data_IF_444377201155
#
_entry.id   IF_444377201155
#
_cell.length_a   1.000
_cell.length_b   1.000
_cell.length_c   1.000
_cell.angle_alpha   90.00
_cell.angle_beta   90.00
_cell.angle_gamma   90.00
#
_symmetry.space_group_name_H-M   'P 1'
#
loop_
_entity.id
_entity.type
_entity.pdbx_description
1 polymer ?
#
# COMPACT_ATOMS: atom_id res chain seq x y z
N UNK A 1 -2.04 33.04 -4.57
CA UNK A 1 -2.44 32.32 -5.99
C UNK A 1 -1.81 31.65 -6.99
N UNK A 2 -1.28 30.64 -6.99
CA UNK A 2 -0.15 30.17 -8.31
C UNK A 2 -0.98 29.99 -9.28
N UNK A 3 -1.02 30.39 -10.25
CA UNK A 3 -2.29 30.35 -11.47
C UNK A 3 -2.22 28.68 -11.73
N UNK A 4 -3.94 28.12 -11.59
CA UNK A 4 -4.02 26.90 -11.31
C UNK A 4 -3.75 25.40 -12.49
N UNK A 5 -3.16 26.32 -13.93
CA UNK A 5 -2.72 25.59 -15.00
C UNK A 5 -1.45 25.19 -15.14
N UNK A 6 -0.35 25.60 -14.57
CA UNK A 6 0.85 25.49 -14.56
C UNK A 6 1.28 24.35 -13.55
N UNK A 7 1.08 24.72 -12.11
CA UNK A 7 1.07 23.75 -11.28
C UNK A 7 0.51 22.14 -11.63
N UNK A 8 -0.88 22.54 -12.19
CA UNK A 8 -1.80 20.90 -12.59
C UNK A 8 -0.67 20.72 -13.79
N UNK A 9 -0.57 20.94 -14.81
CA UNK A 9 0.12 20.61 -15.46
C UNK A 9 1.89 19.78 -15.40
N UNK A 10 2.55 20.41 -14.47
CA UNK A 10 3.62 19.73 -13.66
C UNK A 10 3.38 18.69 -12.78
N UNK A 11 1.95 18.35 -11.82
CA UNK A 11 1.79 17.43 -11.33
C UNK A 11 1.10 15.85 -12.34
N UNK A 12 0.45 16.74 -13.55
CA UNK A 12 0.02 15.76 -14.70
C UNK A 12 1.67 14.69 -15.32
N UNK A 13 2.53 15.10 -15.28
CA UNK A 13 3.40 14.85 -15.93
C UNK A 13 4.71 13.86 -15.09
N UNK A 14 4.35 14.53 -13.57
CA UNK A 14 4.86 13.61 -12.20
C UNK A 14 4.24 12.20 -12.07
N UNK A 15 2.75 12.47 -12.27
CA UNK A 15 2.03 11.08 -12.65
C UNK A 15 2.24 10.09 -13.37
N UNK A 16 2.50 10.68 -14.92
CA UNK A 16 2.28 9.56 -15.68
C UNK A 16 3.56 9.35 -16.09
N UNK A 17 4.71 9.77 -16.03
CA UNK A 17 6.26 9.58 -16.20
C UNK A 17 6.41 8.46 -15.90
N UNK A 18 6.40 8.46 -13.97
CA UNK A 18 6.32 6.91 -13.73
C UNK A 18 5.37 5.75 -13.81
N UNK A 19 4.49 6.08 -14.29
CA UNK A 19 3.72 4.98 -14.83
C UNK A 19 3.70 4.09 -16.51
N UNK A 20 4.81 5.09 -17.26
CA UNK A 20 5.20 4.65 -18.07
C UNK A 20 6.46 3.82 -17.76
N UNK A 21 7.16 4.13 -16.97
CA UNK A 21 8.09 3.43 -16.81
C UNK A 21 8.09 1.87 -15.57
N UNK A 22 7.13 1.77 -14.98
CA UNK A 22 6.80 0.99 -14.51
C UNK A 22 5.66 -0.44 -14.59
N UNK A 23 5.04 0.71 -15.50
CA UNK A 23 3.41 -0.34 -15.83
C UNK A 23 3.20 -0.25 -17.49
N UNK A 24 3.97 -0.09 -17.96
CA UNK A 24 3.65 -0.33 -19.47
C UNK A 24 2.64 1.18 -19.79
N UNK A 25 2.26 0.75 -21.50
CA UNK A 25 1.58 1.77 -22.13
C UNK A 25 0.10 1.73 -21.40
N UNK A 26 -0.57 0.08 -20.98
CA UNK A 26 -1.68 -0.23 -20.36
C UNK A 26 -1.67 1.23 -19.17
N UNK A 27 -0.92 1.14 -18.05
CA UNK A 27 -0.91 1.52 -16.66
C UNK A 27 -1.06 3.44 -17.29
N UNK A 28 -0.23 3.55 -17.93
CA UNK A 28 -0.04 4.74 -18.65
C UNK A 28 -1.23 5.45 -19.51
N UNK A 29 -1.92 4.83 -19.82
CA UNK A 29 -3.44 4.92 -20.41
C UNK A 29 -4.62 5.31 -19.44
N UNK A 30 -4.62 4.51 -18.52
CA UNK A 30 -5.74 4.48 -17.33
C UNK A 30 -5.18 5.84 -16.46
N UNK A 31 -3.75 5.69 -15.98
CA UNK A 31 -3.33 7.09 -15.46
C UNK A 31 -3.89 8.23 -15.50
N UNK A 32 -3.47 8.33 -17.58
CA UNK A 32 -4.13 9.52 -18.26
C UNK A 32 -5.24 9.44 -18.37
N UNK A 33 -6.28 8.47 -18.50
CA UNK A 33 -7.59 8.65 -18.39
C UNK A 33 -7.84 9.35 -17.04
N UNK A 34 -7.76 8.76 -16.01
CA UNK A 34 -8.00 8.94 -14.32
C UNK A 34 -7.78 10.75 -14.28
N UNK A 35 -6.44 11.00 -14.69
CA UNK A 35 -6.31 12.41 -14.55
C UNK A 35 -7.40 13.57 -15.57
N UNK A 36 -7.12 13.13 -16.60
CA UNK A 36 -7.93 14.34 -16.99
C UNK A 36 -9.50 14.10 -16.66
N UNK A 37 -9.71 12.72 -16.07
CA UNK A 37 -11.19 12.33 -15.75
C UNK A 37 -11.45 13.61 -14.10
N UNK A 38 -10.21 13.53 -13.63
CA UNK A 38 -10.47 14.16 -12.33
C UNK A 38 -10.37 15.97 -12.71
N UNK A 39 -9.91 16.46 -14.05
CA UNK A 39 -9.98 17.72 -14.47
C UNK A 39 -11.00 18.17 -15.20
N UNK A 40 -11.74 17.26 -15.92
CA UNK A 40 -12.63 17.61 -16.37
C UNK A 40 -14.52 17.56 -15.54
N UNK A 41 -14.20 16.47 -14.62
CA UNK A 41 -15.04 16.85 -12.98
C UNK A 41 -14.60 18.38 -12.28
N UNK A 42 -13.90 18.70 -12.48
CA UNK A 42 -13.50 20.12 -11.56
C UNK A 42 -13.10 19.55 -10.20
N UNK A 43 -12.78 18.30 -9.95
CA UNK A 43 -12.39 17.45 -8.80
C UNK A 43 -10.84 17.53 -8.46
N UNK A 44 -10.03 18.03 -8.95
CA UNK A 44 -8.63 17.81 -9.33
C UNK A 44 -7.84 18.43 -7.63
N UNK A 45 -8.19 19.04 -7.07
CA UNK A 45 -7.95 19.70 -6.34
C UNK A 45 -8.25 18.21 -4.92
N UNK A 46 -9.52 18.41 -4.92
CA UNK A 46 -9.82 17.14 -3.68
C UNK A 46 -9.24 15.95 -4.25
N UNK A 47 -8.86 15.57 -5.92
CA UNK A 47 -8.12 14.22 -5.49
C UNK A 47 -6.35 14.42 -4.96
N UNK A 48 -5.90 15.44 -5.22
CA UNK A 48 -4.49 15.61 -5.03
C UNK A 48 -4.72 15.62 -3.28
N UNK A 49 -5.35 16.27 -2.83
CA UNK A 49 -5.98 16.12 -1.37
C UNK A 49 -6.22 14.75 -0.75
N UNK A 50 -6.78 13.88 -1.12
CA UNK A 50 -6.78 12.81 -0.85
C UNK A 50 -5.76 11.74 -1.14
N UNK A 51 -5.18 11.83 -2.50
CA UNK A 51 -3.88 11.28 -3.10
C UNK A 51 -2.33 11.75 -1.45
N UNK A 52 -2.38 12.91 -1.00
CA UNK A 52 -1.04 13.53 -0.25
C UNK A 52 -2.28 12.71 1.41
N UNK A 53 -3.23 12.43 1.91
CA UNK A 53 -3.77 11.89 3.15
C UNK A 53 -2.64 10.66 2.87
N UNK A 54 -3.68 9.90 1.95
CA UNK A 54 -3.29 8.29 1.71
C UNK A 54 -1.71 8.44 1.41
N UNK A 55 -1.27 8.96 0.59
CA UNK A 55 0.03 8.40 0.21
C UNK A 55 1.42 8.78 1.74
N UNK A 56 0.98 9.84 2.16
CA UNK A 56 1.99 9.77 3.54
C UNK A 56 1.48 8.89 4.26
N UNK A 57 -0.14 8.19 4.92
CA UNK A 57 -0.68 7.44 6.03
C UNK A 57 0.34 6.18 5.25
N UNK A 58 0.08 5.97 4.31
CA UNK A 58 0.75 4.61 3.72
C UNK A 58 2.15 4.39 3.91
N UNK A 59 3.16 5.57 3.11
CA UNK A 59 4.43 5.61 3.92
C UNK A 59 4.76 5.56 5.02
N UNK A 60 3.91 6.23 6.28
CA UNK A 60 4.28 5.98 7.55
C UNK A 60 3.72 3.98 7.96
N UNK A 61 2.83 4.09 7.37
CA UNK A 61 2.69 2.48 7.82
C UNK A 61 3.32 1.19 6.86
N UNK A 62 3.99 1.60 6.21
CA UNK A 62 4.57 0.91 5.67
C UNK A 62 6.68 0.44 6.46
N UNK A 63 7.00 2.08 6.82
CA UNK A 63 7.90 1.75 7.80
C UNK A 63 7.54 1.24 8.45
N UNK A 64 6.56 1.53 9.40
CA UNK A 64 6.48 0.69 11.15
C UNK A 64 5.71 -0.64 10.46
N UNK A 65 5.25 -0.13 9.77
CA UNK A 65 4.88 -2.02 9.40
C UNK A 65 5.53 -3.44 9.19
N UNK A 66 6.61 -2.78 8.37
CA UNK A 66 7.50 -3.67 7.93
C UNK A 66 8.39 -3.52 9.21
N UNK A 67 8.76 -3.17 10.28
CA UNK A 67 10.00 -2.89 10.86
C UNK A 67 9.26 -4.04 12.10
N UNK A 68 8.10 -3.77 12.49
CA UNK A 68 7.05 -4.72 13.37
C UNK A 68 7.13 -6.32 12.67
N UNK A 69 6.80 -6.65 11.40
CA UNK A 69 7.14 -7.61 10.41
C UNK A 69 7.90 -8.29 10.83
N UNK A 70 9.32 -7.34 10.72
CA UNK A 70 10.23 -7.81 10.33
C UNK A 70 11.03 -8.77 11.88
N UNK A 71 9.86 -7.58 12.65
CA UNK A 71 10.50 -8.36 14.73
C UNK A 71 9.74 -9.55 14.75
N UNK A 72 8.34 -9.61 13.72
CA UNK A 72 7.39 -10.88 13.54
C UNK A 72 8.41 -11.95 13.75
N UNK A 73 8.69 -11.73 12.37
CA UNK A 73 9.84 -12.85 11.46
C UNK A 73 10.72 -13.28 12.31
N UNK A 74 11.54 -12.74 12.93
CA UNK A 74 12.48 -13.29 13.67
C UNK A 74 12.35 -13.67 14.88
N UNK A 75 11.49 -13.91 15.42
CA UNK A 75 10.98 -13.91 16.90
C UNK A 75 9.75 -14.28 16.87
N UNK A 76 8.82 -15.57 17.76
CA UNK A 76 8.26 -16.38 17.61
C UNK A 76 7.30 -15.87 19.07
N UNK A 77 8.03 -15.80 20.02
CA UNK A 77 7.58 -14.57 20.89
C UNK A 77 7.05 -13.35 20.88
N UNK A 78 7.41 -12.82 20.06
CA UNK A 78 7.14 -11.50 19.66
C UNK A 78 5.79 -11.56 18.81
N UNK A 79 5.94 -12.39 17.69
CA UNK A 79 4.83 -12.76 16.88
C UNK A 79 3.34 -13.12 17.56
N UNK A 80 3.62 -14.23 18.63
CA UNK A 80 2.25 -14.61 19.30
C UNK A 80 1.75 -13.71 20.10
N UNK A 81 2.35 -12.64 21.08
CA UNK A 81 2.21 -11.50 21.19
C UNK A 81 1.10 -10.22 20.29
N UNK A 82 2.25 -10.68 19.27
CA UNK A 82 1.37 -9.30 18.02
C UNK A 82 0.27 -10.01 17.37
N UNK A 83 0.31 -10.97 17.25
CA UNK A 83 -1.28 -11.91 16.57
C UNK A 83 -2.31 -11.55 16.90
N UNK A 84 -2.61 -11.59 18.54
CA UNK A 84 -4.04 -11.25 18.62
C UNK A 84 -4.19 -9.95 18.67
N UNK A 85 -3.50 -8.50 18.26
CA UNK A 85 -3.55 -7.46 18.50
C UNK A 85 -3.56 -6.96 17.16
N UNK A 86 -3.08 -7.78 16.20
CA UNK A 86 -3.27 -7.46 14.61
C UNK A 86 -4.87 -8.15 14.32
N UNK A 87 -4.86 -9.32 15.05
CA UNK A 87 -6.34 -9.85 14.83
C UNK A 87 -7.78 -9.00 15.07
N UNK A 88 -7.27 -8.86 16.83
CA UNK A 88 -8.31 -7.51 16.62
C UNK A 88 -8.34 -5.94 15.82
N UNK A 89 -7.30 -5.41 15.73
CA UNK A 89 -7.30 -3.85 14.63
C UNK A 89 -7.81 -4.70 13.34
N UNK A 90 -7.97 -6.15 12.62
CA UNK A 90 -8.73 -5.87 11.64
C UNK A 90 -10.09 -6.58 11.76
N UNK A 91 -10.61 -7.16 12.76
CA UNK A 91 -11.83 -7.23 12.97
C UNK A 91 -12.95 -5.75 13.64
N UNK A 92 -11.86 -5.00 13.97
CA UNK A 92 -12.65 -3.66 14.17
C UNK A 92 -12.93 -2.59 13.46
N UNK A 93 -14.29 -2.34 13.40
CA UNK A 93 -14.39 -1.11 12.17
C UNK A 93 -13.86 -0.33 11.92
N UNK A 94 -13.95 0.42 11.01
CA UNK A 94 -12.93 1.60 10.38
C UNK A 94 -13.47 2.70 10.73
N UNK A 95 -14.15 3.42 11.53
CA UNK A 95 -14.98 4.25 12.28
C UNK A 95 -14.20 4.27 13.51
N UNK A 96 -14.18 3.47 14.07
CA UNK A 96 -13.80 3.16 15.37
C UNK A 96 -11.95 4.12 15.76
N UNK A 97 -11.56 3.68 14.74
CA UNK A 97 -9.89 4.23 14.55
C UNK A 97 -10.00 5.83 14.41
N UNK A 98 -11.36 6.48 13.94
CA UNK A 98 -11.15 7.82 13.67
C UNK A 98 -11.73 8.34 15.07
N UNK A 99 -12.34 8.14 15.71
CA UNK A 99 -13.13 8.44 16.73
C UNK A 99 -11.56 9.18 17.58
N UNK A 100 -10.62 7.61 18.72
CA UNK A 100 -9.75 8.15 19.38
C UNK A 100 -8.51 9.06 18.76
N UNK A 101 -8.75 8.95 17.76
CA UNK A 101 -7.66 10.11 16.85
C UNK A 101 -7.77 11.29 16.37
N UNK A 102 -9.44 11.67 16.94
CA UNK A 102 -9.94 12.94 16.70
C UNK A 102 -10.04 13.53 17.97
N UNK A 103 -10.10 12.88 19.30
CA UNK A 103 -10.09 12.99 20.43
C UNK A 103 -8.45 13.52 21.05
N UNK A 104 -7.51 12.81 20.33
CA UNK A 104 -6.50 13.60 20.80
C UNK A 104 -5.57 14.36 19.76
N UNK A 105 -6.00 14.28 18.51
CA UNK A 105 -5.58 15.08 17.40
C UNK A 105 -6.49 16.68 16.99
N UNK A 106 -7.22 16.49 17.50
CA UNK A 106 -8.55 17.37 17.28
C UNK A 106 -9.08 16.89 15.92
N UNK A 107 -9.49 17.82 14.83
CA UNK A 107 -10.54 17.52 13.73
C UNK A 107 -9.57 17.82 12.55
N UNK A 108 -9.28 17.26 11.48
CA UNK A 108 -9.09 17.49 10.49
C UNK A 108 -8.20 16.47 9.94
N UNK A 109 -6.98 17.03 8.84
CA UNK A 109 -6.26 15.89 8.06
C UNK A 109 -4.92 15.48 8.86
N UNK A 110 -4.57 15.58 10.03
CA UNK A 110 -3.38 15.14 11.11
C UNK A 110 -4.47 13.87 11.67
N UNK A 111 -5.16 13.85 12.40
CA UNK A 111 -5.65 12.83 13.11
C UNK A 111 -6.23 11.62 11.91
N UNK A 112 -6.48 12.33 11.03
CA UNK A 112 -6.75 11.15 9.64
C UNK A 112 -5.90 10.63 8.93
N UNK A 113 -4.29 11.18 9.16
CA UNK A 113 -3.48 10.39 8.93
C UNK A 113 -2.71 9.21 9.54
N UNK A 114 -2.96 9.76 11.11
CA UNK A 114 -3.09 9.01 12.41
C UNK A 114 -3.74 7.61 12.07
N UNK A 115 -4.88 7.77 12.16
CA UNK A 115 -5.73 6.66 12.07
C UNK A 115 -5.92 5.35 10.44
N UNK A 116 -5.70 6.41 9.46
CA UNK A 116 -5.62 5.71 8.30
C UNK A 116 -4.23 4.78 8.79
N UNK A 117 -2.87 5.12 8.60
CA UNK A 117 -2.05 4.85 9.38
C UNK A 117 -2.02 3.27 10.21
N UNK A 118 -2.49 3.71 11.74
CA UNK A 118 -2.85 2.28 12.17
C UNK A 118 -3.93 1.69 11.50
N UNK A 119 -4.98 1.77 10.77
CA UNK A 119 -5.78 0.82 10.22
C UNK A 119 -5.45 0.35 9.38
N UNK A 120 -4.61 0.52 8.58
CA UNK A 120 -3.94 0.10 7.11
C UNK A 120 -2.42 -0.28 7.68
N UNK A 121 -2.10 -0.68 8.71
CA UNK A 121 -0.76 -1.10 9.34
C UNK A 121 -0.52 -2.97 9.22
N UNK A 122 -1.67 -3.66 9.53
CA UNK A 122 -1.86 -5.16 9.91
C UNK A 122 -1.49 -5.75 8.85
N UNK A 123 -1.62 -5.71 7.20
CA UNK A 123 -1.92 -6.17 6.42
C UNK A 123 -0.21 -6.48 5.91
N UNK A 124 0.55 -5.11 6.53
CA UNK A 124 2.11 -5.17 5.88
C UNK A 124 3.06 -5.96 6.91
N UNK A 125 2.24 -5.69 8.16
CA UNK A 125 2.89 -6.60 9.41
C UNK A 125 2.90 -8.23 8.66
N UNK A 126 1.73 -8.66 8.88
CA UNK A 126 1.90 -10.02 8.34
C UNK A 126 2.19 -10.30 7.00
N UNK A 127 2.13 -9.93 6.13
CA UNK A 127 2.72 -10.57 5.13
C UNK A 127 4.67 -10.27 5.13
N UNK A 128 5.01 -9.16 5.61
CA UNK A 128 6.57 -9.31 6.51
C UNK A 128 6.85 -10.71 6.94
N UNK A 129 5.98 -10.34 7.78
CA UNK A 129 6.56 -11.43 8.84
C UNK A 129 6.57 -12.85 8.36
N UNK A 130 5.32 -13.04 7.21
CA UNK A 130 5.32 -14.44 6.07
C UNK A 130 6.16 -14.48 5.52
N UNK A 131 6.55 -13.67 4.66
CA UNK A 131 8.01 -12.98 3.80
C UNK A 131 9.11 -13.95 4.33
N UNK A 132 9.40 -13.19 5.31
CA UNK A 132 10.71 -13.80 6.34
C UNK A 132 10.80 -14.98 6.86
N UNK A 133 9.73 -15.37 7.09
CA UNK A 133 9.77 -16.65 7.31
C UNK A 133 9.43 -18.10 6.40
N UNK A 134 8.95 -17.72 5.33
CA UNK A 134 9.36 -18.64 4.04
C UNK A 134 9.87 -18.34 3.48
N UNK A 135 11.17 -17.88 4.04
CA UNK A 135 12.69 -18.23 3.23
C UNK A 135 13.42 -19.90 3.52
N UNK A 136 13.63 -20.67 2.77
CA UNK A 136 14.23 -21.49 2.89
C UNK A 136 15.43 -21.81 3.92
N UNK A 137 14.99 -22.73 5.00
CA UNK A 137 16.20 -22.91 5.98
C UNK A 137 17.74 -23.29 5.36
N UNK A 138 17.38 -24.03 4.60
CA UNK A 138 18.93 -24.07 3.39
C UNK A 138 19.74 -22.80 2.92
N UNK A 139 18.70 -22.12 2.64
CA UNK A 139 19.25 -20.83 2.54
C UNK A 139 20.15 -19.85 3.54
N UNK A 140 19.25 -19.90 4.67
CA UNK A 140 20.11 -19.06 6.02
C UNK A 140 20.92 -20.03 6.30
N UNK A 141 21.15 -21.37 6.44
CA UNK A 141 22.18 -22.49 6.53
C UNK A 141 23.19 -21.96 5.64
N UNK A 142 23.38 -22.24 4.67
CA UNK A 142 24.15 -21.61 3.30
C UNK A 142 24.55 -20.30 3.60
N UNK A 143 24.23 -18.89 3.91
CA UNK A 143 24.49 -18.02 4.23
C UNK A 143 25.41 -18.10 5.47
N UNK A 144 24.91 -19.17 6.39
CA UNK A 144 25.84 -18.86 7.82
C UNK A 144 26.99 -19.56 7.47
N UNK A 145 27.07 -21.01 6.66
CA UNK A 145 28.21 -20.96 6.32
C UNK A 145 29.62 -20.75 5.66
N UNK A 146 28.47 -20.05 4.79
CA UNK A 146 29.89 -18.60 4.70
C UNK A 146 30.19 -17.49 5.21
N UNK A 147 30.50 -17.62 6.77
CA UNK A 147 30.09 -16.50 7.59
C UNK A 147 29.30 -15.06 7.92
N UNK A 148 27.85 -15.40 7.25
CA UNK A 148 27.61 -13.94 7.46
C UNK A 148 26.83 -14.19 8.81
N UNK A 149 26.70 -12.72 9.35
CA UNK A 149 26.08 -12.30 10.60
C UNK A 149 24.68 -12.71 10.83
N UNK A 150 23.92 -12.77 11.72
CA UNK A 150 22.60 -12.26 11.89
C UNK A 150 22.08 -11.15 11.06
N UNK A 151 22.67 -10.37 11.29
CA UNK A 151 22.16 -9.03 10.54
C UNK A 151 21.94 -8.83 8.91
N UNK A 152 23.49 -9.58 8.73
CA UNK A 152 23.74 -9.92 7.17
C UNK A 152 22.95 -10.62 6.37
N UNK A 153 22.54 -11.78 7.31
CA UNK A 153 21.33 -13.01 6.79
C UNK A 153 19.75 -12.15 6.47
N UNK A 154 19.79 -11.21 7.65
CA UNK A 154 18.63 -10.87 7.61
C UNK A 154 18.35 -9.44 6.04
N UNK A 155 19.21 -8.41 6.27
CA UNK A 155 19.21 -7.88 4.93
C UNK A 155 19.74 -7.85 3.74
N UNK A 156 20.66 -9.14 3.38
CA UNK A 156 21.18 -9.81 2.45
C UNK A 156 20.51 -10.86 1.85
N UNK A 157 19.65 -11.85 2.44
CA UNK A 157 19.15 -12.76 1.90
C UNK A 157 17.52 -12.86 2.49
N UNK A 158 17.28 -13.10 3.86
CA UNK A 158 15.65 -12.79 4.24
C UNK A 158 14.65 -11.73 3.31
N UNK A 159 15.56 -10.64 3.96
CA UNK A 159 14.52 -9.66 3.25
C UNK A 159 14.49 -9.58 1.54
N UNK A 160 15.25 -9.38 1.14
CA UNK A 160 15.49 -9.41 -0.77
C UNK A 160 14.45 -10.55 -0.94
N UNK A 161 14.55 -11.97 -0.75
CA UNK A 161 13.91 -12.93 -0.77
C UNK A 161 12.30 -12.83 -0.46
N UNK A 162 11.86 -12.36 0.58
CA UNK A 162 10.71 -11.96 1.31
C UNK A 162 9.95 -10.35 0.67
N UNK A 163 10.68 -10.10 -0.52
CA UNK A 163 10.38 -8.72 -0.86
C UNK A 163 8.95 -9.11 -1.76
N UNK A 164 8.61 -9.88 -2.47
CA UNK A 164 7.64 -10.21 -3.16
C UNK A 164 6.05 -10.20 -1.88
N UNK A 165 6.36 -10.97 -1.19
CA UNK A 165 5.37 -10.89 0.30
C UNK A 165 4.90 -9.58 0.72
N UNK A 166 6.43 -8.84 1.13
CA UNK A 166 6.35 -7.58 1.41
C UNK A 166 5.52 -6.63 0.21
N UNK A 167 6.01 -6.35 -1.15
CA UNK A 167 4.89 -6.01 -1.80
C UNK A 167 3.49 -6.08 -2.26
N UNK A 168 3.24 -7.54 -1.59
CA UNK A 168 1.49 -7.87 -1.68
C UNK A 168 1.07 -7.15 -0.16
N UNK A 169 2.09 -7.02 0.77
CA UNK A 169 1.57 -6.09 1.86
C UNK A 169 1.56 -5.08 1.63
N UNK A 170 2.31 -4.16 0.99
CA UNK A 170 2.32 -2.29 0.44
C UNK A 170 0.87 -2.84 -0.50
N UNK A 171 0.68 -3.40 -1.00
CA UNK A 171 -0.27 -3.19 -2.21
C UNK A 171 -1.97 -3.28 -1.22
N UNK A 172 -1.86 -4.17 -0.20
CA UNK A 172 -3.01 -4.55 0.70
C UNK A 172 -2.63 -3.21 1.71
N UNK A 173 -2.06 -2.57 2.18
CA UNK A 173 -2.24 -1.46 3.06
C UNK A 173 -2.89 -0.04 2.37
N UNK A 174 -2.10 0.31 0.93
CA UNK A 174 -2.40 0.89 0.24
C UNK A 174 -4.27 0.70 -0.27
N UNK A 175 -4.61 -0.11 -0.13
CA UNK A 175 -6.05 -0.68 -0.59
C UNK A 175 -7.49 -0.19 0.30
N UNK A 176 -6.13 -0.71 1.93
CA UNK A 176 -7.19 -0.01 3.20
C UNK A 176 -7.01 1.09 3.64
N UNK A 177 -5.86 1.91 2.98
CA UNK A 177 -5.93 3.10 3.53
C UNK A 177 -6.36 3.99 2.65
N UNK A 178 -7.19 3.99 1.35
CA UNK A 178 -7.91 4.10 0.58
C UNK A 178 -8.98 4.58 1.24
N UNK A 179 -9.78 3.38 1.69
CA UNK A 179 -10.68 2.99 2.23
C UNK A 179 -10.87 4.02 3.75
N UNK A 180 -10.22 3.86 4.43
CA UNK A 180 -10.54 5.20 5.27
C UNK A 180 -10.24 6.25 5.40
N UNK A 181 -9.33 7.00 4.21
CA UNK A 181 -9.28 8.04 3.83
C UNK A 181 -10.60 8.78 3.67
N UNK A 182 -11.03 7.87 2.70
CA UNK A 182 -12.59 8.42 2.41
C UNK A 182 -13.94 8.68 3.29
N UNK A 183 -13.63 7.90 4.36
CA UNK A 183 -14.39 7.74 5.31
C UNK A 183 -13.49 9.05 6.68
N UNK A 184 -13.01 9.35 6.96
CA UNK A 184 -12.24 10.49 7.20
C UNK A 184 -12.58 11.50 7.21
N UNK A 185 -13.63 11.94 6.32
CA UNK A 185 -14.02 13.36 5.84
C UNK A 185 -15.30 13.31 7.26
N UNK A 186 -15.84 12.61 7.81
CA UNK A 186 -16.37 12.40 9.47
C UNK A 186 -15.68 13.09 10.05
N UNK A 187 -14.48 13.18 10.16
CA UNK A 187 -13.69 14.10 11.16
C UNK A 187 -12.70 15.30 10.52
N UNK A 188 -13.25 15.51 9.53
CA UNK A 188 -13.00 17.03 9.06
C UNK A 188 -12.17 16.76 8.03
N UNK A 189 -11.20 16.09 7.59
CA UNK A 189 -10.35 15.78 6.28
C UNK A 189 -11.20 16.10 5.34
N UNK A 190 -10.21 16.95 4.22
CA UNK A 190 -10.64 17.44 3.26
C UNK A 190 -10.36 16.33 1.69
N UNK A 191 -10.79 16.54 1.09
CA UNK A 191 -10.50 15.61 -0.44
C UNK A 191 -11.91 15.11 -1.03
N UNK A 192 -11.53 13.90 -2.19
CA UNK A 192 -12.91 13.20 -2.27
C UNK A 192 -13.80 12.87 -1.32
N UNK A 193 -13.98 12.56 -0.37
CA UNK A 193 -14.36 12.19 0.80
C UNK A 193 -15.61 12.97 1.21
N UNK A 194 -14.90 14.37 1.14
CA UNK A 194 -16.32 15.88 1.64
C UNK A 194 -16.48 15.72 0.48
N UNK A 195 -16.61 15.84 -0.62
CA UNK A 195 -17.03 15.96 -2.06
C UNK A 195 -18.60 15.10 -2.29
N UNK A 196 -18.10 13.90 -1.71
CA UNK A 196 -18.89 12.79 -1.77
C UNK A 196 -20.31 13.10 -0.42
N UNK A 197 -19.39 13.16 0.33
CA UNK A 197 -20.34 13.97 1.72
C UNK A 197 -21.42 15.34 1.53
N UNK A 198 -20.40 15.92 0.73
CA UNK A 198 -21.09 17.45 0.77
C UNK A 198 -22.69 17.48 -0.29
N UNK A 199 -21.85 16.25 -1.37
CA UNK A 199 -23.13 15.76 -2.41
C UNK A 199 -24.02 14.95 -2.09
N UNK A 200 -23.66 14.01 -1.06
CA UNK A 200 -25.22 13.24 -0.44
C UNK A 200 -25.52 13.91 0.23
N UNK A 201 -25.20 14.90 0.90
CA UNK A 201 -26.17 15.87 1.89
C UNK A 201 -27.06 17.29 0.98
N UNK A 202 -26.77 17.28 0.03
CA UNK A 202 -27.90 18.19 -1.09
C UNK A 202 -28.57 17.18 -1.53
N UNK A 203 -28.48 16.12 -1.43
CA UNK A 203 -28.89 14.97 -2.59
C UNK A 203 -28.65 14.92 -4.14
N UNK A 204 -27.55 15.45 -4.49
CA UNK A 204 -27.01 15.92 -5.69
C UNK A 204 -26.47 14.02 -5.98
N UNK A 205 -27.03 13.44 -7.10
CA UNK A 205 -26.90 12.22 -7.03
C UNK A 205 -25.82 12.04 -8.55
N UNK A 206 -25.46 13.03 -9.03
CA UNK A 206 -24.71 13.02 -9.97
C UNK A 206 -23.33 14.05 -9.71
N UNK A 207 -23.29 14.42 -8.91
CA UNK A 207 -21.92 15.11 -8.03
C UNK A 207 -21.65 13.82 -7.38
N UNK A 208 -22.19 13.34 -6.65
CA UNK A 208 -22.10 11.92 -5.24
C UNK A 208 -21.30 11.20 -6.53
N UNK A 209 -21.63 10.83 -7.74
CA UNK A 209 -21.20 9.88 -8.76
C UNK A 209 -20.00 9.90 -9.35
N UNK A 210 -20.00 11.13 -9.65
CA UNK A 210 -18.78 12.19 -9.97
C UNK A 210 -17.42 11.60 -8.82
N UNK A 211 -17.72 12.35 -7.65
CA UNK A 211 -17.05 11.73 -6.59
C UNK A 211 -16.55 10.44 -6.57
N UNK A 212 -17.73 9.69 -6.55
CA UNK A 212 -17.34 7.96 -6.52
C UNK A 212 -16.13 6.96 -7.56
N UNK A 213 -16.87 7.85 -8.62
CA UNK A 213 -15.93 7.55 -10.02
C UNK A 213 -14.78 7.58 -9.87
N UNK A 214 -14.14 9.18 -8.98
CA UNK A 214 -12.99 9.65 -8.87
C UNK A 214 -12.30 8.85 -8.05
N UNK A 215 -12.80 8.30 -6.94
CA UNK A 215 -12.37 7.59 -5.98
C UNK A 215 -12.32 5.71 -6.33
N UNK A 216 -12.74 5.87 -7.19
CA UNK A 216 -12.50 4.63 -8.19
C UNK A 216 -11.49 4.31 -9.18
N UNK A 217 -11.18 5.46 -9.81
CA UNK A 217 -10.44 5.22 -10.98
C UNK A 217 -9.02 5.47 -9.82
N UNK A 218 -9.02 6.07 -8.66
CA UNK A 218 -7.63 6.22 -7.73
C UNK A 218 -7.50 4.93 -7.42
N UNK A 219 -8.59 4.28 -6.86
CA UNK A 219 -8.51 2.76 -6.34
C UNK A 219 -7.73 1.86 -7.60
N UNK A 220 -7.91 1.83 -8.49
CA UNK A 220 -7.99 0.78 -9.92
C UNK A 220 -6.17 0.90 -10.07
N UNK A 221 -5.71 2.72 -10.22
CA UNK A 221 -4.36 3.31 -10.68
C UNK A 221 -4.15 2.21 -9.44
N UNK A 222 -3.55 2.44 -8.14
CA UNK A 222 -2.89 2.17 -7.19
C UNK A 222 -2.80 0.86 -7.85
N UNK A 223 -4.05 0.08 -7.28
CA UNK A 223 -3.94 -1.49 -7.84
C UNK A 223 -3.27 -1.62 -8.69
N UNK A 224 -3.20 -1.32 -9.93
CA UNK A 224 -2.09 -1.59 -11.09
C UNK A 224 -1.06 -1.03 -10.75
N UNK A 225 -0.25 -0.06 -10.11
CA UNK A 225 0.74 0.60 -9.62
C UNK A 225 1.87 -0.66 -8.95
N UNK A 226 0.88 -0.74 -7.94
CA UNK A 226 1.43 -1.71 -6.60
C UNK A 226 1.76 -3.49 -7.29
N UNK A 227 1.01 -3.56 -8.05
CA UNK A 227 0.97 -5.02 -9.26
C UNK A 227 2.35 -4.99 -9.88
N UNK A 228 2.04 -3.37 -10.57
CA UNK A 228 3.16 -3.31 -11.46
C UNK A 228 4.98 -3.65 -10.72
N UNK A 229 5.02 -2.68 -9.73
CA UNK A 229 6.16 -3.26 -8.81
C UNK A 229 6.33 -3.95 -8.21
N UNK A 230 5.30 -5.25 -7.62
CA UNK A 230 5.88 -6.17 -7.54
C UNK A 230 6.28 -6.96 -8.64
N UNK A 231 5.93 -7.04 -9.76
CA UNK A 231 6.30 -8.11 -10.90
C UNK A 231 7.68 -7.86 -11.66
N UNK A 232 7.81 -6.45 -11.28
CA UNK A 232 9.38 -6.55 -11.95
C UNK A 232 10.34 -6.77 -11.10
N UNK A 233 10.15 -7.23 -9.66
CA UNK A 233 11.21 -7.84 -8.67
C UNK A 233 11.01 -9.46 -9.04
N UNK A 234 10.45 -9.93 -9.79
CA UNK A 234 9.98 -11.73 -9.62
C UNK A 234 10.99 -11.99 -10.50
N UNK A 235 11.15 -11.46 -11.54
CA UNK A 235 11.88 -12.37 -12.94
C UNK A 235 13.39 -12.73 -12.21
N UNK A 236 13.03 -14.04 -11.46
CA UNK A 236 14.23 -14.69 -11.62
C UNK A 236 14.50 -14.98 -13.47
N UNK A 237 15.69 -15.24 -13.41
CA UNK A 237 16.38 -16.03 -14.64
C UNK A 237 15.52 -16.99 -14.99
N UNK A 238 14.81 -17.11 -16.37
CA UNK A 238 13.99 -18.50 -16.69
C UNK A 238 14.27 -19.90 -16.19
N UNK A 239 16.05 -19.53 -16.05
CA UNK A 239 17.21 -20.64 -16.14
C UNK A 239 17.18 -21.58 -14.89
N UNK A 240 16.53 -20.67 -13.54
CA UNK A 240 16.08 -21.20 -12.40
C UNK A 240 14.92 -22.00 -12.09
N UNK A 241 14.06 -21.63 -13.03
CA UNK A 241 12.73 -22.49 -13.29
C UNK A 241 13.15 -24.24 -14.09
N UNK A 242 13.85 -24.23 -14.61
CA UNK A 242 14.29 -25.36 -15.01
C UNK A 242 14.56 -26.06 -14.32
N UNK A 243 15.45 -25.80 -12.82
CA UNK A 243 15.84 -26.91 -12.30
C UNK A 243 15.18 -27.41 -11.11
N UNK A 244 13.49 -26.59 -11.10
CA UNK A 244 12.74 -27.54 -10.56
C UNK A 244 12.00 -28.43 -11.41
N UNK A 245 12.21 -28.53 -12.53
CA UNK A 245 11.50 -29.45 -13.64
C UNK A 245 11.87 -30.47 -13.70
N UNK A 246 13.14 -30.76 -13.19
CA UNK A 246 13.43 -31.94 -13.66
C UNK A 246 13.56 -33.01 -12.72
N UNK A 247 12.41 -34.05 -13.52
CA UNK A 247 12.15 -35.54 -12.55
C UNK A 247 12.99 -36.05 -10.92
N UNK A 248 12.58 -35.74 -9.99
CA UNK A 248 13.21 -36.32 -8.89
C UNK A 248 13.14 -37.81 -9.08
N UNK A 249 13.46 -38.51 -10.13
CA UNK A 249 13.74 -40.29 -9.93
C UNK A 249 15.35 -39.87 -9.56
N UNK A 250 15.77 -39.89 -8.56
CA UNK A 250 16.77 -40.84 -7.59
C UNK A 250 16.15 -42.28 -7.16
N UNK A 251 15.05 -42.59 -7.78
CA UNK A 251 15.92 -43.88 -7.54
C UNK A 251 17.44 -44.90 -7.77
N UNK A 252 17.76 -45.22 -6.62
CA UNK A 252 19.37 -45.64 -6.79
C UNK A 252 19.05 -47.13 -6.40
N UNK A 253 19.77 -47.67 -7.13
CA UNK A 253 20.13 -48.99 -6.53
C UNK A 253 20.98 -49.69 -5.25
#
# INVERSE_FOLDING_TARGET
>A
RIPSSAASDVYKRQLVIPSVAFGGLRLALLVLFGVLFWGAVDLWDSSMETLALMGLSVFLSVIVGVILGVFCGLSDRFERGMKPVLDTMQVMPAFVYLIPAMFFFGIGGAPAILATMIYSMPPIIRLTNLGIRQVPNETIETATAFGSNKLQTLFKVQVPLALPSIMMGVNQTIMMALALVVLATFIGAQGLGSEIWVAIRKLDVGWAMEGGLCVLLMAIMFDRFGKALSKEKTTLPADSQRFYLLPQNWEIY
#
